data_IF_973346996778
#
_entry.id   IF_973346996778
#
_cell.length_a   1.000
_cell.length_b   1.000
_cell.length_c   1.000
_cell.angle_alpha   90.00
_cell.angle_beta   90.00
_cell.angle_gamma   90.00
#
_symmetry.space_group_name_H-M   'P 1'
#
loop_
_entity.id
_entity.type
_entity.pdbx_description
1 polymer ?
#
# COMPACT_ATOMS: atom_id res chain seq x y z
N UNK A 1 17.14 -62.91 -31.21
CA UNK A 1 17.19 -61.42 -32.00
C UNK A 1 16.87 -60.41 -31.82
N UNK A 2 17.61 -59.69 -30.53
CA UNK A 2 17.56 -58.33 -30.15
C UNK A 2 17.47 -57.06 -31.28
N UNK A 3 16.47 -56.87 -31.70
CA UNK A 3 16.62 -55.35 -32.75
C UNK A 3 16.49 -54.11 -31.29
N UNK A 4 17.34 -53.53 -31.19
CA UNK A 4 17.76 -52.65 -30.27
C UNK A 4 17.29 -51.62 -31.37
N UNK A 5 16.18 -50.37 -31.17
CA UNK A 5 16.47 -49.53 -32.61
C UNK A 5 16.38 -48.28 -31.36
N UNK A 6 17.51 -47.58 -31.85
CA UNK A 6 18.24 -46.53 -31.23
C UNK A 6 17.53 -45.27 -32.01
N UNK A 7 16.57 -44.51 -31.02
CA UNK A 7 15.78 -43.76 -31.43
C UNK A 7 16.58 -42.11 -31.36
N UNK A 8 16.88 -41.40 -31.98
CA UNK A 8 17.52 -40.07 -31.67
C UNK A 8 17.15 -39.23 -30.85
N UNK A 9 17.34 -38.07 -30.26
CA UNK A 9 16.29 -36.87 -29.39
C UNK A 9 15.95 -36.10 -30.32
N UNK A 10 15.63 -36.11 -31.53
CA UNK A 10 14.89 -35.56 -32.38
C UNK A 10 13.43 -35.78 -33.16
N UNK A 11 13.62 -36.93 -32.90
CA UNK A 11 12.21 -37.56 -33.61
C UNK A 11 10.96 -37.27 -32.81
N UNK A 12 11.60 -36.73 -31.25
CA UNK A 12 10.18 -36.70 -30.05
C UNK A 12 10.04 -35.60 -29.93
N UNK A 13 10.74 -34.34 -30.71
CA UNK A 13 10.04 -33.01 -30.45
C UNK A 13 9.48 -32.62 -31.36
N UNK A 14 9.00 -33.35 -32.59
CA UNK A 14 8.72 -33.47 -33.86
C UNK A 14 6.80 -32.83 -33.85
N UNK A 15 7.19 -34.47 -32.90
CA UNK A 15 5.67 -35.42 -32.79
C UNK A 15 4.74 -34.65 -31.94
N UNK A 16 5.55 -33.87 -30.69
CA UNK A 16 4.96 -33.03 -29.77
C UNK A 16 4.38 -31.39 -30.46
N UNK A 17 5.02 -31.20 -31.28
CA UNK A 17 4.25 -29.76 -32.30
C UNK A 17 3.52 -29.33 -33.07
N UNK A 18 3.23 -31.06 -33.36
CA UNK A 18 1.96 -31.29 -34.41
C UNK A 18 0.58 -31.25 -33.85
N UNK A 19 1.00 -31.86 -32.67
CA UNK A 19 0.07 -32.49 -31.61
C UNK A 19 -1.17 -31.08 -30.90
N UNK A 20 -0.48 -30.00 -30.40
CA UNK A 20 -0.82 -28.65 -30.21
C UNK A 20 -1.88 -27.70 -31.37
N UNK A 21 -1.54 -28.17 -32.59
CA UNK A 21 -2.49 -27.00 -33.46
C UNK A 21 -3.88 -27.67 -33.90
N UNK A 22 -3.86 -29.01 -33.41
CA UNK A 22 -5.16 -29.44 -34.20
C UNK A 22 -6.27 -29.19 -32.83
N UNK A 23 -5.90 -28.97 -31.65
CA UNK A 23 -6.67 -28.87 -30.03
C UNK A 23 -7.69 -27.75 -30.04
N UNK A 24 -7.59 -26.58 -30.91
CA UNK A 24 -8.63 -25.44 -30.61
C UNK A 24 -9.72 -25.19 -31.45
N UNK A 25 -10.05 -26.04 -32.43
CA UNK A 25 -11.03 -25.60 -33.17
C UNK A 25 -11.76 -27.14 -33.35
N UNK A 26 -13.27 -27.03 -32.38
CA UNK A 26 -13.71 -28.28 -32.19
C UNK A 26 -14.86 -28.13 -30.90
N UNK A 27 -16.51 -27.81 -31.66
CA UNK A 27 -17.38 -27.85 -30.84
C UNK A 27 -18.08 -27.12 -30.00
N UNK A 28 -18.88 -26.35 -30.44
CA UNK A 28 -19.82 -25.64 -29.72
C UNK A 28 -20.93 -26.58 -30.02
N UNK A 29 -21.41 -27.64 -28.70
CA UNK A 29 -22.87 -28.10 -28.72
C UNK A 29 -23.67 -27.98 -27.59
N UNK A 30 -24.58 -26.89 -28.02
CA UNK A 30 -25.63 -26.24 -26.96
C UNK A 30 -26.33 -27.42 -25.88
N UNK A 31 -26.63 -27.36 -24.86
CA UNK A 31 -27.50 -27.98 -23.79
C UNK A 31 -28.73 -27.07 -23.74
N UNK A 32 -29.60 -28.24 -24.07
CA UNK A 32 -30.91 -27.69 -23.97
C UNK A 32 -31.12 -27.09 -22.44
N UNK A 33 -32.15 -26.15 -22.28
CA UNK A 33 -32.67 -25.21 -20.96
C UNK A 33 -33.98 -26.26 -20.84
N UNK A 34 -33.98 -26.65 -19.57
CA UNK A 34 -35.33 -26.85 -18.88
C UNK A 34 -35.86 -26.13 -17.72
N UNK A 35 -36.93 -25.58 -18.01
CA UNK A 35 -37.87 -24.50 -17.35
C UNK A 35 -38.21 -25.01 -16.13
N UNK A 36 -38.28 -24.78 -14.53
CA UNK A 36 -39.90 -24.61 -13.89
C UNK A 36 -39.08 -24.07 -12.62
N UNK A 37 -39.98 -23.15 -11.86
CA UNK A 37 -40.02 -22.28 -10.58
C UNK A 37 -39.49 -20.80 -10.49
N UNK A 38 -40.47 -20.19 -9.76
CA UNK A 38 -40.68 -18.75 -10.37
C UNK A 38 -40.39 -17.69 -9.06
N UNK A 39 -40.28 -17.05 -10.09
CA UNK A 39 -41.09 -15.64 -9.88
C UNK A 39 -41.43 -15.01 -8.16
N UNK A 40 -40.53 -13.61 -7.99
CA UNK A 40 -41.21 -13.20 -7.32
C UNK A 40 -41.01 -11.06 -7.79
N UNK A 41 -42.12 -10.95 -8.65
CA UNK A 41 -41.74 -9.38 -9.49
C UNK A 41 -41.51 -8.39 -8.23
N UNK A 42 -40.74 -7.44 -9.05
CA UNK A 42 -40.13 -6.51 -8.23
C UNK A 42 -39.79 -5.34 -9.50
N UNK A 43 -40.24 -4.17 -9.99
CA UNK A 43 -40.53 -3.94 -11.42
C UNK A 43 -39.10 -2.80 -11.27
N UNK A 44 -38.25 -2.65 -12.98
CA UNK A 44 -38.18 -1.36 -13.42
C UNK A 44 -36.85 -0.66 -13.40
N UNK A 45 -36.08 -0.92 -13.99
CA UNK A 45 -35.19 0.14 -14.85
C UNK A 45 -35.21 -0.38 -15.77
N UNK A 46 -34.78 0.55 -17.22
CA UNK A 46 -34.32 0.19 -18.48
C UNK A 46 -33.04 0.07 -18.49
N UNK A 47 -32.79 -1.17 -19.61
CA UNK A 47 -31.52 -1.46 -19.76
C UNK A 47 -31.16 -0.32 -20.61
N UNK A 48 -29.79 0.55 -20.04
CA UNK A 48 -28.82 0.83 -21.01
C UNK A 48 -27.52 -0.07 -21.46
N UNK A 49 -27.20 -0.52 -22.72
CA UNK A 49 -26.60 -1.55 -23.10
C UNK A 49 -25.66 -0.93 -23.31
N UNK A 50 -24.06 -1.36 -22.70
CA UNK A 50 -22.75 -0.87 -22.94
C UNK A 50 -22.30 -1.98 -24.32
N UNK A 51 -22.16 -1.17 -25.67
CA UNK A 51 -20.96 -1.77 -26.67
C UNK A 51 -19.78 -2.22 -26.15
N UNK A 52 -19.36 -3.50 -26.22
CA UNK A 52 -18.20 -3.51 -25.59
C UNK A 52 -17.12 -3.82 -26.82
N UNK A 53 -16.79 -2.45 -27.29
CA UNK A 53 -15.29 -2.16 -28.06
C UNK A 53 -14.71 -3.17 -27.05
N UNK A 54 -14.50 -3.84 -27.97
CA UNK A 54 -12.96 -5.09 -27.78
C UNK A 54 -11.98 -4.25 -27.88
N UNK A 55 -11.59 -3.75 -26.73
CA UNK A 55 -9.97 -3.10 -26.73
C UNK A 55 -8.67 -4.02 -26.24
N UNK A 56 -8.14 -4.24 -26.93
CA UNK A 56 -6.81 -5.57 -26.64
C UNK A 56 -6.88 -4.64 -25.64
N UNK A 57 -6.13 -6.12 -24.22
CA UNK A 57 -5.48 -5.55 -23.24
C UNK A 57 -4.28 -6.09 -23.62
N UNK A 58 -3.59 -4.51 -23.90
CA UNK A 58 -2.04 -4.50 -24.31
C UNK A 58 -1.21 -4.03 -22.69
N UNK A 59 -0.87 -5.62 -21.87
CA UNK A 59 -0.30 -5.45 -20.61
C UNK A 59 1.00 -4.54 -21.18
N UNK A 60 0.93 -3.30 -20.29
CA UNK A 60 1.82 -2.08 -20.00
C UNK A 60 3.30 -2.77 -19.62
N UNK A 61 3.91 -3.41 -21.01
CA UNK A 61 5.41 -3.66 -20.66
C UNK A 61 6.26 -2.29 -20.02
N UNK A 62 6.85 -2.05 -18.66
CA UNK A 62 7.55 -0.89 -18.69
C UNK A 62 8.75 -1.04 -19.43
N UNK A 63 9.17 -0.16 -20.11
CA UNK A 63 10.21 0.37 -20.95
C UNK A 63 11.67 -0.19 -20.05
N UNK A 64 12.64 -1.49 -20.91
CA UNK A 64 13.58 -1.67 -20.53
C UNK A 64 14.38 -1.19 -21.41
N UNK A 65 15.57 -0.17 -20.47
CA UNK A 65 16.54 1.18 -20.48
C UNK A 65 16.58 2.15 -19.76
N UNK A 66 17.14 2.32 -18.48
CA UNK A 66 18.40 2.53 -18.44
C UNK A 66 19.20 2.82 -16.88
N UNK A 67 20.23 2.01 -16.81
CA UNK A 67 20.66 1.81 -15.20
C UNK A 67 21.02 3.17 -14.39
N UNK A 68 20.98 4.11 -15.33
CA UNK A 68 21.69 5.57 -14.28
C UNK A 68 20.20 5.79 -13.98
N UNK A 69 19.12 6.00 -14.09
CA UNK A 69 17.44 7.01 -13.64
C UNK A 69 17.42 6.24 -11.96
N UNK A 70 17.71 5.13 -12.13
CA UNK A 70 17.34 3.83 -10.89
C UNK A 70 18.68 4.66 -9.67
N UNK A 71 19.39 4.91 -9.66
CA UNK A 71 20.35 5.84 -8.77
C UNK A 71 20.21 6.99 -8.50
N UNK A 72 18.95 7.59 -9.40
CA UNK A 72 18.82 8.88 -8.87
C UNK A 72 16.89 8.55 -7.85
N UNK A 73 16.56 7.76 -7.76
CA UNK A 73 15.65 7.44 -7.28
C UNK A 73 16.23 7.29 -5.65
N UNK A 74 17.30 5.98 -5.59
CA UNK A 74 17.71 6.03 -4.58
C UNK A 74 18.01 6.96 -3.24
N UNK A 75 18.50 8.13 -4.24
CA UNK A 75 18.95 9.48 -3.55
C UNK A 75 17.91 10.09 -2.56
N UNK A 76 16.66 10.29 -4.20
CA UNK A 76 15.31 10.97 -3.55
C UNK A 76 14.84 10.24 -2.29
N UNK A 77 14.37 8.67 -2.63
CA UNK A 77 13.79 8.53 -1.14
C UNK A 77 14.73 8.57 0.37
N UNK A 78 16.10 8.08 -0.26
CA UNK A 78 16.61 8.34 1.29
C UNK A 78 16.69 9.65 1.68
N UNK A 79 16.95 10.93 1.13
CA UNK A 79 16.35 12.70 1.45
C UNK A 79 15.28 12.85 1.91
N UNK A 80 14.13 12.06 2.06
CA UNK A 80 12.77 11.91 2.06
C UNK A 80 13.29 11.66 3.78
N UNK A 81 13.41 9.99 3.69
CA UNK A 81 13.54 10.01 5.40
C UNK A 81 14.18 10.45 6.31
N UNK A 82 14.91 11.51 6.27
CA UNK A 82 15.55 12.13 7.05
C UNK A 82 14.61 13.79 7.01
N UNK A 83 13.93 13.86 6.26
CA UNK A 83 13.21 15.33 6.34
C UNK A 83 11.94 15.13 7.71
N UNK A 84 11.48 13.89 7.75
CA UNK A 84 10.72 13.33 8.96
C UNK A 84 11.11 13.22 10.18
N UNK A 85 11.42 14.38 11.44
CA UNK A 85 12.08 14.14 12.74
C UNK A 85 9.94 13.98 13.03
N UNK A 86 9.45 13.27 14.03
CA UNK A 86 8.53 13.54 14.15
C UNK A 86 8.58 14.00 15.43
N UNK A 87 7.44 15.06 15.48
CA UNK A 87 7.55 16.16 17.12
C UNK A 87 8.25 15.29 17.90
N UNK A 88 9.16 16.05 18.89
CA UNK A 88 9.23 15.05 20.25
C UNK A 88 7.96 14.95 20.91
N UNK A 89 7.22 14.03 21.25
CA UNK A 89 5.93 13.28 21.93
C UNK A 89 6.83 14.28 23.60
N UNK A 90 6.28 15.39 24.01
CA UNK A 90 6.85 16.02 25.65
C UNK A 90 5.51 15.23 26.29
N UNK A 91 6.16 14.60 26.71
CA UNK A 91 5.57 13.56 28.12
C UNK A 91 5.27 15.03 29.15
N UNK A 92 4.06 15.04 28.89
CA UNK A 92 3.78 16.27 30.20
C UNK A 92 3.93 15.16 31.53
N UNK A 93 5.06 15.43 32.48
CA UNK A 93 4.55 14.92 33.58
C UNK A 93 3.38 14.99 34.22
N UNK A 94 2.67 14.47 34.42
CA UNK A 94 1.15 14.21 35.50
C UNK A 94 1.89 13.92 36.67
N UNK A 95 2.26 15.50 37.17
CA UNK A 95 1.52 15.61 38.75
C UNK A 95 1.74 16.82 38.81
N UNK A 96 0.43 17.16 39.14
CA UNK A 96 -0.24 18.43 39.83
C UNK A 96 -1.71 18.39 40.05
N UNK A 97 -2.36 17.51 40.78
CA UNK A 97 -3.11 17.84 41.79
C UNK A 97 -4.33 18.21 40.73
N UNK A 98 -5.24 17.33 40.31
CA UNK A 98 -6.94 17.84 39.91
C UNK A 98 -7.58 18.37 41.63
N UNK A 99 -7.18 19.69 41.88
CA UNK A 99 -8.00 20.07 42.74
C UNK A 99 -9.12 20.89 42.01
N UNK A 100 -10.13 19.97 41.61
CA UNK A 100 -11.52 21.18 41.32
C UNK A 100 -11.84 21.94 42.44
N UNK A 101 -11.75 23.56 42.26
CA UNK A 101 -12.89 24.14 42.80
C UNK A 101 -13.68 24.39 42.61
N UNK A 102 -14.64 23.68 42.95
CA UNK A 102 -16.26 23.54 42.64
C UNK A 102 -16.28 25.60 43.04
N UNK A 103 -16.54 26.03 42.01
CA UNK A 103 -17.16 27.77 42.01
C UNK A 103 -18.51 28.21 41.63
N UNK A 104 -19.72 27.22 42.93
CA UNK A 104 -21.12 27.92 42.21
C UNK A 104 -21.87 29.17 41.98
N UNK A 105 -21.12 29.93 41.62
CA UNK A 105 -21.61 31.24 41.01
C UNK A 105 -21.30 31.79 39.22
N UNK A 106 -21.07 31.00 38.47
CA UNK A 106 -21.25 31.07 36.55
C UNK A 106 -22.29 30.16 36.42
N UNK A 107 -23.44 30.53 37.07
CA UNK A 107 -24.79 30.36 35.64
C UNK A 107 -24.64 31.15 35.02
N UNK A 108 -24.32 31.47 33.76
CA UNK A 108 -24.32 32.01 32.57
C UNK A 108 -23.45 32.07 31.55
N UNK A 109 -24.58 31.68 30.37
CA UNK A 109 -24.02 31.64 29.27
C UNK A 109 -23.48 30.77 28.44
N UNK A 110 -23.84 29.42 28.21
CA UNK A 110 -23.55 28.72 27.05
C UNK A 110 -24.45 28.53 25.96
N UNK A 111 -23.52 29.24 24.91
CA UNK A 111 -23.44 29.37 23.30
C UNK A 111 -22.67 29.05 22.80
N UNK A 112 -21.81 28.08 22.89
CA UNK A 112 -20.89 27.51 22.10
C UNK A 112 -21.10 28.14 20.12
N UNK A 113 -20.49 28.71 19.55
CA UNK A 113 -20.38 29.54 18.11
C UNK A 113 -19.18 28.98 17.91
N UNK A 114 -18.47 27.92 18.18
CA UNK A 114 -16.97 27.12 17.71
C UNK A 114 -16.52 27.08 16.57
N UNK A 115 -17.17 27.39 15.45
CA UNK A 115 -16.31 27.14 13.87
C UNK A 115 -16.00 28.56 13.43
N UNK A 116 -16.06 29.76 14.09
CA UNK A 116 -15.76 30.92 13.95
C UNK A 116 -14.31 31.15 14.48
N UNK A 117 -14.14 30.78 15.63
CA UNK A 117 -13.26 30.74 16.75
C UNK A 117 -11.83 29.96 16.06
N UNK A 118 -12.14 28.71 15.49
CA UNK A 118 -11.56 27.85 14.92
C UNK A 118 -10.65 28.26 13.64
N UNK A 119 -11.48 28.68 12.48
CA UNK A 119 -10.68 29.28 11.49
C UNK A 119 -9.64 30.47 11.68
N UNK A 120 -10.09 31.43 12.74
CA UNK A 120 -9.50 32.84 13.50
C UNK A 120 -8.43 32.42 13.43
N UNK A 121 -7.72 31.10 14.18
CA UNK A 121 -6.52 30.89 14.85
C UNK A 121 -5.87 30.46 13.64
N UNK A 122 -5.99 30.44 12.10
CA UNK A 122 -5.29 29.71 11.04
C UNK A 122 -4.91 31.01 10.02
N UNK A 123 -3.48 31.59 10.05
CA UNK A 123 -2.63 32.70 9.33
C UNK A 123 -3.48 32.64 7.99
N UNK A 124 -4.04 33.87 7.65
CA UNK A 124 -4.98 33.89 6.34
C UNK A 124 -6.03 34.51 6.70
N UNK A 125 -6.50 34.66 5.19
CA UNK A 125 -8.02 34.95 4.85
C UNK A 125 -9.05 33.93 4.43
N UNK A 126 -9.45 32.81 5.16
CA UNK A 126 -10.27 31.78 4.73
C UNK A 126 -11.15 32.10 3.37
N UNK A 127 -11.24 31.16 2.22
CA UNK A 127 -11.95 31.44 1.45
C UNK A 127 -11.23 32.25 0.10
N UNK A 128 -10.22 32.93 0.66
CA UNK A 128 -9.31 33.78 -0.14
C UNK A 128 -8.00 33.35 -0.64
N UNK A 129 -7.00 33.23 0.93
CA UNK A 129 -5.89 32.60 0.82
C UNK A 129 -5.78 30.69 0.48
N UNK A 130 -6.78 30.62 1.25
CA UNK A 130 -6.75 29.25 1.34
C UNK A 130 -7.96 28.33 1.53
N UNK A 131 -8.74 27.07 0.80
CA UNK A 131 -10.52 26.72 0.83
C UNK A 131 -10.61 26.40 1.90
N UNK A 132 -11.82 26.25 2.05
CA UNK A 132 -12.66 25.82 3.55
C UNK A 132 -13.38 25.00 3.06
N UNK A 133 -13.61 24.38 1.95
CA UNK A 133 -14.84 23.09 1.55
C UNK A 133 -14.98 22.55 2.94
N UNK A 134 -16.28 22.27 2.97
CA UNK A 134 -16.79 21.62 3.99
C UNK A 134 -17.18 19.68 3.57
N UNK A 135 -17.09 19.88 2.41
CA UNK A 135 -17.58 18.43 2.00
C UNK A 135 -16.63 18.32 0.28
N UNK A 136 -16.42 17.29 -0.39
CA UNK A 136 -15.42 16.75 -1.06
C UNK A 136 -16.98 17.46 -2.58
N UNK A 137 -16.53 18.03 -3.33
CA UNK A 137 -17.71 18.54 -4.46
C UNK A 137 -17.42 17.19 -5.52
N UNK A 138 -18.04 17.52 -6.66
CA UNK A 138 -17.76 16.80 -7.90
C UNK A 138 -17.07 17.33 -8.41
N UNK A 139 -16.01 17.26 -8.89
CA UNK A 139 -14.75 17.98 -9.86
C UNK A 139 -15.07 16.95 -11.31
N UNK A 140 -14.06 17.48 -12.31
CA UNK A 140 -13.45 16.72 -13.51
C UNK A 140 -12.40 15.65 -13.28
N UNK A 141 -12.12 15.21 -11.85
CA UNK A 141 -11.13 14.79 -11.87
C UNK A 141 -11.49 13.30 -11.89
N UNK A 142 -10.23 12.50 -12.63
CA UNK A 142 -10.19 10.74 -13.28
C UNK A 142 -8.85 9.92 -13.35
N UNK A 143 -9.24 9.20 -12.87
CA UNK A 143 -8.21 8.08 -13.06
C UNK A 143 -7.31 7.93 -14.39
N UNK A 144 -7.93 7.94 -15.28
CA UNK A 144 -8.01 7.26 -16.63
C UNK A 144 -7.02 6.85 -17.52
N UNK A 145 -6.04 8.52 -17.55
CA UNK A 145 -5.11 8.61 -17.83
C UNK A 145 -3.62 8.94 -16.58
N UNK A 146 -3.67 8.51 -15.47
CA UNK A 146 -3.15 8.25 -14.64
C UNK A 146 -2.68 6.67 -14.16
N UNK A 147 -1.23 7.07 -13.22
CA UNK A 147 -0.77 6.01 -12.67
C UNK A 147 -1.51 5.51 -11.27
N UNK A 148 -1.50 4.16 -11.01
CA UNK A 148 -2.09 4.34 -9.77
C UNK A 148 -1.23 5.22 -8.38
N UNK A 149 -2.21 6.01 -8.01
CA UNK A 149 -1.36 6.51 -6.81
C UNK A 149 -2.37 7.87 -6.30
N UNK A 150 -1.43 8.76 -5.39
CA UNK A 150 -2.30 9.49 -5.16
C UNK A 150 -2.20 11.01 -5.66
N UNK A 151 -3.10 11.97 -6.01
CA UNK A 151 -3.11 13.04 -6.50
C UNK A 151 -3.99 14.62 -6.05
N UNK A 152 -3.52 15.40 -6.31
CA UNK A 152 -3.80 16.44 -5.83
C UNK A 152 -5.46 16.86 -6.71
N UNK A 153 -6.44 17.57 -6.18
CA UNK A 153 -7.44 18.16 -7.15
C UNK A 153 -7.20 19.80 -7.20
N UNK A 154 -7.19 19.83 -8.65
CA UNK A 154 -6.60 21.63 -8.78
C UNK A 154 -8.07 22.22 -9.31
N UNK A 155 -9.06 21.83 -9.09
CA UNK A 155 -10.45 22.28 -8.74
C UNK A 155 -10.36 22.72 -7.81
N UNK A 156 -10.33 22.15 -6.63
CA UNK A 156 -10.52 22.31 -5.34
C UNK A 156 -9.55 22.99 -4.46
N UNK A 157 -8.42 23.70 -5.31
CA UNK A 157 -7.54 24.61 -5.08
C UNK A 157 -6.78 23.49 -4.20
N UNK A 158 -6.62 22.21 -4.76
CA UNK A 158 -5.77 21.49 -4.01
C UNK A 158 -6.11 21.23 -2.21
N UNK A 159 -7.13 21.54 -1.87
CA UNK A 159 -8.27 21.00 -0.82
C UNK A 159 -8.42 19.48 -0.49
N UNK A 160 -8.93 19.17 -1.49
CA UNK A 160 -9.21 17.57 -1.92
C UNK A 160 -8.17 16.81 -2.68
N UNK A 161 -8.19 16.01 -2.32
CA UNK A 161 -7.17 14.99 -3.25
C UNK A 161 -7.53 13.59 -3.38
N UNK A 162 -6.74 12.74 -4.27
CA UNK A 162 -7.52 11.13 -4.94
C UNK A 162 -6.42 10.37 -4.39
N UNK A 163 -7.06 9.04 -4.73
CA UNK A 163 -6.29 8.25 -4.64
C UNK A 163 -7.07 7.07 -5.70
N UNK A 164 -6.03 7.08 -6.86
CA UNK A 164 -6.25 6.37 -7.80
C UNK A 164 -5.97 4.51 -7.48
N UNK A 165 -7.23 3.88 -7.64
CA UNK A 165 -5.97 2.07 -7.63
C UNK A 165 -5.93 1.70 -8.68
N UNK A 166 -5.11 0.56 -8.86
CA UNK A 166 -4.75 -0.20 -9.93
C UNK A 166 -6.12 -0.85 -10.84
N UNK A 167 -7.58 -0.99 -10.33
CA UNK A 167 -8.77 -1.39 -11.00
C UNK A 167 -9.43 0.19 -11.97
N UNK A 168 -8.63 1.24 -11.37
CA UNK A 168 -9.11 2.70 -11.86
C UNK A 168 -10.19 2.65 -11.20
N UNK A 169 -10.25 2.81 -10.15
CA UNK A 169 -11.26 2.92 -8.78
C UNK A 169 -10.85 4.05 -8.23
N UNK A 170 -11.75 5.18 -7.96
CA UNK A 170 -11.22 6.53 -7.70
C UNK A 170 -11.84 6.85 -5.61
N UNK A 171 -10.71 6.75 -4.87
CA UNK A 171 -11.60 7.45 -3.44
C UNK A 171 -10.56 8.74 -3.53
N UNK A 172 -11.94 9.51 -2.73
CA UNK A 172 -11.27 10.83 -2.41
C UNK A 172 -11.71 11.47 -1.32
N UNK A 173 -10.57 12.58 -1.02
CA UNK A 173 -10.23 12.71 0.53
C UNK A 173 -9.61 14.07 0.38
N UNK A 174 -10.91 14.97 1.81
CA UNK A 174 -10.68 16.21 2.20
C UNK A 174 -9.72 16.76 3.20
N UNK A 175 -8.68 17.30 3.04
CA UNK A 175 -7.90 17.92 3.74
C UNK A 175 -8.28 19.04 4.69
N UNK A 176 -8.21 18.74 6.20
CA UNK A 176 -8.76 20.04 7.08
C UNK A 176 -8.58 21.44 6.74
N UNK A 177 -9.54 22.29 6.95
CA UNK A 177 -9.10 23.45 6.87
C UNK A 177 -8.21 24.46 7.36
N UNK A 178 -7.30 25.04 6.47
CA UNK A 178 -5.99 25.55 6.44
C UNK A 178 -4.83 25.40 6.11
N UNK A 179 -5.27 23.59 5.37
CA UNK A 179 -4.25 22.89 4.83
C UNK A 179 -4.33 22.21 3.31
N UNK A 180 -3.55 22.23 2.49
CA UNK A 180 -4.08 21.83 1.16
C UNK A 180 -2.72 20.63 0.91
N UNK A 181 -3.24 19.76 0.05
CA UNK A 181 -2.61 18.51 -0.14
C UNK A 181 -1.50 19.09 -0.97
N UNK A 182 -0.23 18.29 -0.36
CA UNK A 182 1.32 18.68 -0.99
C UNK A 182 1.81 16.98 -1.61
N UNK A 183 1.52 17.33 -2.67
CA UNK A 183 2.04 15.68 -3.78
C UNK A 183 3.10 15.42 -4.00
N UNK A 184 4.18 16.41 -3.56
CA UNK A 184 5.62 15.88 -3.55
C UNK A 184 5.35 15.25 -2.12
N UNK A 185 5.36 15.28 -1.12
CA UNK A 185 5.24 14.65 0.16
C UNK A 185 3.96 13.92 0.24
N UNK A 186 3.02 13.64 -0.60
CA UNK A 186 2.00 12.91 -0.24
C UNK A 186 1.03 13.39 1.18
N UNK A 187 1.00 14.37 1.67
CA UNK A 187 0.30 15.10 3.10
C UNK A 187 -0.58 16.28 2.80
N UNK A 188 -1.19 16.50 3.68
CA UNK A 188 -2.55 17.79 3.99
C UNK A 188 -1.22 18.70 5.19
N UNK A 189 -0.78 19.76 4.11
CA UNK A 189 0.22 20.73 4.44
C UNK A 189 -0.04 22.20 4.93
N UNK A 190 0.17 22.83 5.45
CA UNK A 190 -0.31 24.39 5.52
C UNK A 190 -0.56 24.82 4.46
N UNK A 191 -1.48 25.66 3.99
CA UNK A 191 -1.56 26.16 2.96
C UNK A 191 -0.55 27.39 2.36
N UNK A 192 0.62 27.86 3.23
CA UNK A 192 1.35 28.59 3.02
C UNK A 192 2.62 28.46 2.50
N UNK A 193 2.92 26.95 2.64
CA UNK A 193 4.02 26.12 2.32
C UNK A 193 4.05 25.25 1.24
N UNK A 194 2.54 25.49 0.39
CA UNK A 194 2.16 24.76 -1.16
C UNK A 194 1.64 25.81 -1.68
N UNK A 195 2.76 25.71 -2.71
CA UNK A 195 2.28 26.39 -4.04
C UNK A 195 1.24 24.75 -4.49
N UNK A 196 -0.07 25.10 -5.26
CA UNK A 196 -0.40 24.10 -5.48
C UNK A 196 -0.46 23.85 -7.16
N UNK A 197 -0.28 24.59 -7.80
CA UNK A 197 0.20 24.09 -9.25
C UNK A 197 1.32 23.57 -9.46
N UNK A 198 2.32 23.76 -8.17
CA UNK A 198 3.37 22.63 -8.31
C UNK A 198 2.95 21.11 -8.02
N UNK A 199 1.84 20.83 -7.67
CA UNK A 199 0.95 19.58 -7.43
C UNK A 199 1.15 18.61 -9.09
N UNK A 200 1.20 19.33 -10.11
CA UNK A 200 1.00 18.74 -11.13
C UNK A 200 2.07 18.10 -11.63
N UNK A 201 3.26 18.74 -11.55
CA UNK A 201 4.77 18.71 -11.56
C UNK A 201 5.17 17.06 -10.60
N UNK A 202 4.92 16.91 -9.49
CA UNK A 202 5.05 16.31 -8.37
C UNK A 202 4.19 14.53 -8.94
N UNK A 203 3.19 15.03 -9.92
CA UNK A 203 2.79 13.71 -10.04
C UNK A 203 3.88 12.42 -10.42
N UNK A 204 5.04 12.60 -10.49
CA UNK A 204 5.42 11.28 -10.74
C UNK A 204 6.21 10.79 -9.62
N UNK A 205 6.26 11.43 -8.46
CA UNK A 205 6.42 10.56 -7.05
C UNK A 205 5.30 9.17 -7.05
N UNK A 206 4.66 9.05 -7.39
CA UNK A 206 3.43 7.47 -7.54
C UNK A 206 4.31 7.03 -8.27
N UNK A 207 5.34 7.08 -9.24
CA UNK A 207 6.01 5.73 -10.08
C UNK A 207 6.87 5.01 -8.28
N UNK A 208 6.93 5.70 -7.51
CA UNK A 208 7.61 4.26 -6.38
C UNK A 208 6.66 3.91 -5.49
N UNK A 209 5.36 3.79 -5.89
CA UNK A 209 4.01 3.28 -5.43
C UNK A 209 3.96 2.07 -5.82
N UNK A 210 4.08 0.87 -4.88
CA UNK A 210 4.15 -0.58 -5.58
C UNK A 210 4.86 -1.20 -5.86
N UNK A 211 6.37 -0.68 -6.40
CA UNK A 211 7.71 -1.08 -6.04
C UNK A 211 7.67 -1.68 -4.60
N UNK A 212 8.09 -3.15 -4.55
CA UNK A 212 8.25 -3.45 -3.78
C UNK A 212 9.95 -3.76 -3.67
N UNK A 213 10.58 -3.13 -2.93
CA UNK A 213 12.42 -3.14 -2.95
C UNK A 213 12.85 -4.56 -2.87
N UNK A 214 13.79 -4.88 -3.90
CA UNK A 214 14.50 -5.85 -3.83
C UNK A 214 15.27 -6.04 -2.30
N UNK A 215 14.98 -7.08 -1.88
CA UNK A 215 15.65 -7.61 -1.08
C UNK A 215 16.93 -7.62 -0.76
N UNK A 216 17.51 -6.04 0.08
CA UNK A 216 19.24 -6.15 -0.13
C UNK A 216 19.87 -7.71 0.28
N UNK A 217 21.09 -7.92 -0.21
CA UNK A 217 21.52 -9.06 -0.09
C UNK A 217 21.96 -8.99 1.95
N UNK A 218 22.32 -7.64 2.11
CA UNK A 218 22.88 -7.84 3.10
C UNK A 218 21.53 -8.08 4.48
N UNK A 219 20.54 -7.81 4.28
CA UNK A 219 18.77 -8.01 5.13
C UNK A 219 19.08 -9.39 5.09
N UNK A 220 18.87 -10.26 4.10
CA UNK A 220 19.15 -11.35 4.12
C UNK A 220 20.29 -12.13 4.39
N UNK A 221 21.16 -11.68 4.63
CA UNK A 221 22.76 -12.48 5.27
C UNK A 221 22.49 -11.79 6.67
N UNK A 222 21.44 -10.89 7.26
CA UNK A 222 21.53 -10.35 8.59
C UNK A 222 20.43 -11.40 9.16
N UNK A 223 19.26 -11.81 8.42
CA UNK A 223 18.13 -12.62 8.34
C UNK A 223 18.76 -13.74 8.57
N UNK A 224 19.77 -14.86 8.06
CA UNK A 224 20.02 -15.71 7.78
C UNK A 224 21.17 -15.81 9.18
N UNK A 225 22.04 -14.75 9.11
CA UNK A 225 22.89 -15.00 10.81
C UNK A 225 22.20 -14.83 12.04
N UNK A 226 20.83 -14.02 12.31
CA UNK A 226 19.91 -13.99 13.06
C UNK A 226 19.29 -15.38 13.49
N UNK A 227 18.77 -16.40 12.37
CA UNK A 227 18.46 -17.56 12.58
C UNK A 227 19.61 -18.49 12.46
N UNK A 228 20.50 -18.35 11.97
CA UNK A 228 21.27 -19.76 12.54
C UNK A 228 22.30 -19.49 14.00
N UNK A 229 22.17 -18.14 14.57
CA UNK A 229 22.15 -17.69 15.91
C UNK A 229 20.98 -18.09 16.87
N UNK A 230 20.17 -17.99 16.69
CA UNK A 230 18.86 -18.81 17.05
C UNK A 230 18.89 -20.15 17.49
N UNK A 231 19.04 -21.29 16.16
CA UNK A 231 19.53 -22.40 16.26
C UNK A 231 20.71 -23.00 17.05
N UNK A 232 21.17 -22.26 16.73
CA UNK A 232 23.29 -22.26 17.91
C UNK A 232 22.47 -22.11 19.20
N UNK A 233 21.59 -21.27 19.65
CA UNK A 233 21.32 -21.31 21.41
C UNK A 233 20.42 -22.18 21.56
N UNK A 234 19.73 -22.61 20.91
CA UNK A 234 18.74 -23.68 21.02
C UNK A 234 19.41 -24.93 21.38
N UNK A 235 20.30 -25.12 20.41
CA UNK A 235 21.38 -26.42 20.59
C UNK A 235 22.07 -26.32 21.98
N UNK A 236 22.69 -25.12 22.71
CA UNK A 236 23.20 -25.14 23.85
C UNK A 236 22.38 -25.02 24.98
N UNK A 237 20.97 -24.87 24.50
CA UNK A 237 19.86 -24.70 26.07
C UNK A 237 20.03 -26.30 25.86
N UNK A 238 19.63 -27.27 24.61
CA UNK A 238 19.34 -28.61 24.70
C UNK A 238 20.88 -29.68 25.18
N UNK A 239 21.53 -28.43 25.05
CA UNK A 239 22.70 -29.53 25.59
C UNK A 239 23.13 -29.29 27.02
N UNK A 240 22.94 -28.08 27.66
CA UNK A 240 23.14 -27.93 29.35
C UNK A 240 22.39 -28.75 30.11
N UNK A 241 20.99 -28.59 29.22
CA UNK A 241 19.69 -29.43 29.65
C UNK A 241 20.68 -31.34 29.86
N UNK A 242 21.24 -31.66 28.29
CA UNK A 242 21.91 -33.47 28.63
C UNK A 242 22.70 -33.14 29.71
N UNK A 243 23.93 -32.40 29.72
CA UNK A 243 24.91 -32.05 30.69
C UNK A 243 24.82 -32.17 32.12
N UNK A 244 23.33 -31.71 32.55
CA UNK A 244 22.61 -31.37 33.86
C UNK A 244 22.26 -32.68 34.38
N UNK A 245 21.83 -33.89 33.22
CA UNK A 245 20.93 -35.40 33.50
C UNK A 245 21.87 -35.79 33.49
N UNK A 246 23.36 -35.50 33.50
CA UNK A 246 24.61 -36.78 33.32
C UNK A 246 25.17 -37.16 34.70
N UNK A 247 24.50 -37.85 34.89
CA UNK A 247 25.19 -39.05 36.48
C UNK A 247 26.72 -38.77 36.24
N UNK A 248 26.82 -38.39 37.22
CA UNK A 248 28.26 -38.38 38.03
C UNK A 248 29.12 -39.78 37.94
N UNK A 249 30.43 -39.70 37.06
CA UNK A 249 31.14 -40.32 37.04
C UNK A 249 31.42 -40.66 38.10
N UNK A 250 31.27 -42.08 38.99
CA UNK A 250 32.42 -42.21 40.03
C UNK A 250 33.51 -43.13 39.72
N UNK A 251 34.60 -42.22 40.35
CA UNK A 251 35.85 -42.84 40.17
C UNK A 251 35.78 -44.21 40.43
N UNK A 252 36.50 -45.63 40.07
CA UNK A 252 36.18 -46.77 41.13
C UNK A 252 37.93 -46.28 41.69
N UNK A 253 38.00 -46.22 43.07
CA UNK A 253 39.03 -46.42 43.80
C UNK A 253 39.94 -47.78 43.69
N UNK A 254 41.18 -47.47 43.16
CA UNK A 254 41.71 -48.80 43.02
C UNK A 254 42.07 -49.61 43.97
N UNK A 255 41.67 -49.25 45.05
CA UNK A 255 42.48 -49.52 46.45
C UNK A 255 41.06 -50.55 47.39
N UNK A 256 40.22 -51.08 46.45
CA UNK A 256 39.17 -51.93 47.38
C UNK A 256 39.44 -53.30 46.87
N UNK A 257 40.16 -53.82 47.41
CA UNK A 257 40.58 -55.55 47.57
C UNK A 257 40.50 -55.80 48.57
#
# INVERSE_FOLDING_TARGET
VVTLFTSSREDLLNKMKTLIILGVFGLCLGSPFNPEYPDYGGEGSQLYQPQAEERSQQAFQPPQLLTEESQRYHSVADDRSQAYQPPQLQVLDDDSRYETRYDPKHEEDYYYDDEEDSLNSIPGEPGKDYPVLGVIPRTSFGCADRLPGFYADMETQCQVWHYCKTDGLLDSFLCPNGTIYNQENRVCEWWFNVNCEDNEQHARVNEDLYIVPEKKQDYQAAEQRMYKQQQQRQQQQQQEQLEEFRPPVYQQDPYQQ
#
